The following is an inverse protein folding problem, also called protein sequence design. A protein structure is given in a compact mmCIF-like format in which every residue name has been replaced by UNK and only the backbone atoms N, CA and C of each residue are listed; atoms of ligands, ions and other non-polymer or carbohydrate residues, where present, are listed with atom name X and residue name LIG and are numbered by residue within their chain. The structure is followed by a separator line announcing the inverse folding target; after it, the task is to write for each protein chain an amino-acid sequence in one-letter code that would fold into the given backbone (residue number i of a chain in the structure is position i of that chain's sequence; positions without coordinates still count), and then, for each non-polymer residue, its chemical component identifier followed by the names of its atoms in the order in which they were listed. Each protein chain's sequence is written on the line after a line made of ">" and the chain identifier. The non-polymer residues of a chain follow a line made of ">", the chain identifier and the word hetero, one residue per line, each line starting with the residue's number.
data_IF_312917340347
#
_entry.id   IF_312917340347
#
_cell.length_a   1.000
_cell.length_b   1.000
_cell.length_c   1.000
_cell.angle_alpha   90.00
_cell.angle_beta   90.00
_cell.angle_gamma   90.00
#
_symmetry.space_group_name_H-M   'P 1'
#
loop_
_entity.id
_entity.type
_entity.pdbx_description
1 polymer ?
#
# COMPACT_ATOMS: atom_id res chain seq x y z
N UNK A 1 15.95 1.94 10.46
CA UNK A 1 16.41 0.79 9.81
C UNK A 1 16.40 0.45 8.32
N UNK A 2 17.15 0.14 7.19
CA UNK A 2 17.31 -0.23 6.14
C UNK A 2 16.22 -1.19 5.66
N UNK A 3 15.47 -0.60 4.64
CA UNK A 3 14.80 -2.15 4.28
C UNK A 3 15.01 -3.07 3.50
N UNK A 4 15.04 -4.47 3.41
CA UNK A 4 15.51 -4.92 2.45
C UNK A 4 14.85 -4.52 0.77
N UNK A 5 15.46 -4.69 -0.37
CA UNK A 5 15.42 -4.12 -1.78
C UNK A 5 14.74 -5.34 -2.21
N UNK A 6 14.59 -6.09 -2.14
CA UNK A 6 13.96 -7.41 -2.74
C UNK A 6 13.04 -8.58 -1.48
N UNK A 7 13.22 -9.78 -1.24
CA UNK A 7 12.65 -10.58 -0.45
C UNK A 7 13.28 -10.96 0.82
N UNK A 8 12.38 -10.53 1.62
CA UNK A 8 12.98 -10.49 3.40
C UNK A 8 13.17 -11.90 3.90
N UNK A 9 14.47 -12.13 4.57
CA UNK A 9 14.42 -13.17 5.07
C UNK A 9 13.46 -14.29 5.78
N UNK A 10 13.23 -15.20 5.94
CA UNK A 10 12.15 -16.38 6.15
C UNK A 10 11.94 -15.94 7.40
N UNK A 11 12.73 -15.85 8.65
CA UNK A 11 12.34 -15.33 9.99
C UNK A 11 11.74 -14.24 9.79
N UNK A 12 11.64 -13.16 8.72
CA UNK A 12 10.38 -11.82 9.10
C UNK A 12 9.73 -12.50 8.56
N UNK A 13 9.01 -13.51 7.39
CA UNK A 13 7.67 -13.91 7.59
C UNK A 13 7.12 -14.79 8.42
N UNK A 14 8.33 -15.43 9.66
CA UNK A 14 7.50 -16.43 10.68
C UNK A 14 7.56 -15.29 11.42
N UNK A 15 7.71 -14.51 11.49
CA UNK A 15 7.75 -13.58 12.65
C UNK A 15 6.66 -12.31 12.59
N UNK A 16 6.41 -12.48 11.43
CA UNK A 16 5.02 -11.87 11.02
C UNK A 16 4.13 -12.39 11.29
N UNK A 17 4.01 -13.71 10.65
CA UNK A 17 2.53 -14.62 10.29
C UNK A 17 2.44 -15.25 11.98
N UNK A 18 3.58 -14.82 13.03
CA UNK A 18 2.99 -15.68 14.58
C UNK A 18 2.39 -13.80 14.65
N UNK A 19 2.74 -13.01 14.96
CA UNK A 19 2.46 -11.43 15.07
C UNK A 19 1.04 -11.27 14.20
N UNK A 20 0.90 -11.80 13.25
CA UNK A 20 -0.42 -11.40 12.37
C UNK A 20 -1.64 -12.40 13.22
N UNK A 21 -1.50 -14.09 13.43
CA UNK A 21 -2.18 -14.67 13.97
C UNK A 21 -2.84 -14.30 15.12
N UNK A 22 -1.86 -13.75 16.10
CA UNK A 22 -2.37 -13.37 17.41
C UNK A 22 -2.94 -11.98 17.72
N UNK A 23 -3.16 -10.75 17.01
CA UNK A 23 -3.27 -10.00 16.53
C UNK A 23 -5.30 -10.67 16.05
N UNK A 24 -4.83 -11.55 14.86
CA UNK A 24 -6.22 -11.45 14.56
C UNK A 24 -7.22 -11.89 15.39
N UNK A 25 -6.38 -13.39 16.25
CA UNK A 25 -6.84 -13.93 17.16
C UNK A 25 -7.90 -13.01 18.75
N UNK A 26 -7.13 -11.75 18.51
CA UNK A 26 -7.32 -10.82 19.88
C UNK A 26 -8.28 -9.53 19.43
N UNK A 27 -8.83 -9.64 17.89
CA UNK A 27 -9.62 -8.15 17.47
C UNK A 27 -10.73 -8.85 16.17
N UNK A 28 -11.30 -8.25 16.58
CA UNK A 28 -12.55 -8.71 14.91
C UNK A 28 -12.59 -8.01 13.84
N UNK A 29 -11.46 -7.04 13.85
CA UNK A 29 -11.42 -5.77 12.44
C UNK A 29 -10.21 -6.42 11.95
N UNK A 30 -10.64 -5.82 10.50
CA UNK A 30 -9.88 -6.59 9.12
C UNK A 30 -8.35 -6.34 9.86
N UNK A 31 -7.40 -7.60 8.93
CA UNK A 31 -6.13 -7.37 9.34
C UNK A 31 -5.96 -6.85 8.11
N UNK A 32 -4.83 -6.03 7.73
CA UNK A 32 -3.85 -5.54 7.07
C UNK A 32 -2.36 -5.99 6.74
N UNK A 33 -1.74 -6.74 5.93
CA UNK A 33 -0.10 -6.86 5.67
C UNK A 33 0.33 -6.46 5.03
N UNK A 34 1.65 -5.62 5.49
CA UNK A 34 2.66 -5.15 4.50
C UNK A 34 4.09 -5.27 4.96
N UNK A 35 4.61 -5.81 3.79
CA UNK A 35 6.16 -6.10 3.95
C UNK A 35 6.94 -5.44 3.34
N UNK A 36 7.52 -4.55 4.20
CA UNK A 36 8.76 -3.80 3.71
C UNK A 36 9.99 -4.03 2.78
N UNK A 37 10.47 -3.61 1.97
CA UNK A 37 10.26 -2.68 0.57
C UNK A 37 8.77 -2.80 0.14
N UNK A 38 8.89 -3.95 -0.54
CA UNK A 38 8.18 -4.49 -1.37
C UNK A 38 8.15 -6.07 -2.11
N UNK A 39 8.55 -6.68 -0.76
CA UNK A 39 8.52 -7.91 -0.91
C UNK A 39 6.82 -8.65 -0.75
N UNK A 40 6.27 -8.45 -2.09
CA UNK A 40 4.87 -9.09 -2.12
C UNK A 40 4.43 -10.29 -2.13
N UNK A 41 5.15 -11.33 -2.25
CA UNK A 41 5.45 -12.65 -1.73
C UNK A 41 5.10 -12.94 -0.34
N UNK A 42 6.28 -12.43 0.52
CA UNK A 42 5.72 -12.45 1.83
C UNK A 42 4.73 -12.04 2.37
N UNK A 43 4.24 -11.36 2.02
CA UNK A 43 3.33 -10.38 2.23
C UNK A 43 1.77 -11.38 2.30
N UNK A 44 1.84 -11.93 1.00
CA UNK A 44 0.77 -12.73 0.38
C UNK A 44 0.84 -14.13 1.27
N UNK A 45 1.79 -14.64 1.43
CA UNK A 45 2.65 -15.49 2.34
C UNK A 45 2.32 -15.12 3.94
N UNK A 46 2.35 -14.35 4.33
CA UNK A 46 1.65 -13.91 5.61
C UNK A 46 0.16 -13.16 5.78
N UNK A 47 -0.47 -13.17 4.80
CA UNK A 47 -2.10 -12.94 4.45
C UNK A 47 -2.47 -14.30 4.64
N UNK A 48 -2.39 -15.19 3.74
CA UNK A 48 -2.54 -16.33 3.60
C UNK A 48 -2.40 -17.00 4.97
N UNK A 49 -1.51 -17.26 5.55
CA UNK A 49 -1.54 -17.89 7.02
C UNK A 49 -2.04 -17.02 8.15
N UNK A 50 -2.45 -15.68 8.46
CA UNK A 50 -2.99 -14.99 9.31
C UNK A 50 -3.85 -14.60 8.94
N UNK A 51 -4.35 -15.14 7.75
CA UNK A 51 -6.08 -14.48 7.45
C UNK A 51 -6.36 -13.38 7.58
N UNK A 52 -5.83 -12.81 6.56
CA UNK A 52 -5.26 -11.33 6.51
C UNK A 52 -6.92 -11.14 5.50
N UNK A 53 -7.39 -9.70 5.72
CA UNK A 53 -8.72 -8.81 4.55
C UNK A 53 -7.65 -8.35 3.49
N UNK A 54 -6.81 -8.06 3.57
CA UNK A 54 -6.25 -7.14 2.68
C UNK A 54 -4.37 -6.88 2.76
N UNK A 55 -3.64 -6.58 1.60
CA UNK A 55 -2.51 -6.78 1.85
C UNK A 55 -2.05 -4.99 0.89
N UNK A 56 -0.96 -4.49 1.82
CA UNK A 56 -0.19 -3.17 0.82
C UNK A 56 0.93 -3.70 0.16
N UNK A 57 0.97 -3.04 -1.03
CA UNK A 57 1.98 -2.73 -2.02
C UNK A 57 2.42 -1.52 -2.24
N UNK A 58 3.83 -1.25 -1.63
CA UNK A 58 4.17 0.04 -2.19
C UNK A 58 4.88 0.81 -3.55
N UNK A 59 5.31 -0.29 -4.50
CA UNK A 59 5.38 -0.43 -5.98
C UNK A 59 4.69 -1.39 -6.69
N UNK A 60 3.22 -1.38 -6.86
CA UNK A 60 2.57 -2.29 -7.51
C UNK A 60 2.46 -1.89 -8.99
N UNK A 61 2.49 -0.77 -9.78
CA UNK A 61 3.15 -0.47 -11.06
C UNK A 61 4.16 0.17 -11.19
N UNK A 62 4.54 0.11 -12.41
CA UNK A 62 5.48 1.04 -12.67
C UNK A 62 7.28 0.21 -12.57
N UNK A 63 8.23 1.29 -12.00
CA UNK A 63 9.22 1.18 -11.39
C UNK A 63 9.82 2.05 -10.67
N UNK A 64 10.52 2.35 -9.80
CA UNK A 64 10.85 3.09 -8.84
C UNK A 64 12.31 3.16 -8.11
N UNK A 65 12.87 4.57 -8.67
CA UNK A 65 13.97 4.91 -8.08
C UNK A 65 14.36 4.82 -6.32
N UNK A 66 14.49 3.97 -5.42
CA UNK A 66 14.09 4.66 -3.75
C UNK A 66 15.85 4.98 -3.20
N UNK A 67 16.12 4.65 -1.81
CA UNK A 67 17.21 4.87 -1.27
C UNK A 67 17.66 3.71 -1.25
N UNK A 68 16.71 2.06 -1.36
CA UNK A 68 17.32 0.78 -1.42
C UNK A 68 17.87 0.36 -2.59
N UNK A 69 17.77 1.55 -4.00
CA UNK A 69 17.61 0.83 -5.43
C UNK A 69 16.35 1.14 -6.12
N UNK A 70 16.37 0.29 -7.40
CA UNK A 70 15.59 0.03 -8.03
C UNK A 70 14.49 -0.72 -7.81
N UNK A 71 13.30 -0.60 -7.48
CA UNK A 71 12.22 -1.30 -7.17
C UNK A 71 10.77 -1.48 -8.29
N UNK A 72 10.67 -2.76 -8.42
CA UNK A 72 9.87 -2.82 -9.77
C UNK A 72 8.68 -3.71 -9.67
N UNK A 73 7.35 -2.88 -10.31
CA UNK A 73 6.09 -3.53 -10.11
C UNK A 73 5.89 -5.35 -9.77
N UNK A 74 4.80 -5.49 -8.95
CA UNK A 74 5.18 -6.74 -8.45
C UNK A 74 3.22 -7.36 -8.91
N UNK A 75 2.64 -6.17 -9.43
CA UNK A 75 1.43 -6.64 -9.96
C UNK A 75 0.93 -7.63 -10.61
N UNK A 76 1.55 -8.27 -11.63
CA UNK A 76 1.38 -9.41 -12.41
C UNK A 76 1.74 -10.66 -11.82
N UNK A 77 2.71 -10.64 -10.37
CA UNK A 77 2.60 -11.71 -9.92
C UNK A 77 1.48 -11.45 -8.46
N UNK A 78 1.13 -11.03 -8.05
CA UNK A 78 0.14 -10.30 -7.08
C UNK A 78 -0.95 -11.26 -7.57
N UNK A 79 -1.33 -10.49 -8.54
CA UNK A 79 -2.91 -10.79 -9.11
C UNK A 79 -2.28 -12.61 -9.40
N UNK A 80 -1.70 -13.33 -9.88
CA UNK A 80 -2.04 -14.74 -10.13
C UNK A 80 -1.67 -15.31 -9.10
N UNK A 81 -1.32 -15.24 -8.01
CA UNK A 81 -0.79 -15.92 -6.71
C UNK A 81 -2.23 -15.38 -5.85
N UNK A 82 -2.90 -14.18 -6.05
CA UNK A 82 -4.09 -14.02 -5.49
C UNK A 82 -4.88 -14.91 -5.80
N UNK A 83 -5.14 -14.66 -6.93
CA UNK A 83 -5.95 -15.72 -7.99
C UNK A 83 -6.39 -17.45 -7.39
N UNK A 84 -5.12 -17.82 -7.24
CA UNK A 84 -5.10 -19.08 -6.66
C UNK A 84 -5.46 -19.29 -5.59
N UNK A 85 -4.82 -18.49 -4.94
CA UNK A 85 -4.65 -18.94 -3.28
C UNK A 85 -5.47 -18.11 -2.07
N UNK A 86 -5.83 -16.88 -2.65
CA UNK A 86 -6.56 -15.99 -1.81
C UNK A 86 -7.40 -15.01 -2.83
N UNK A 87 -8.20 -15.65 -3.08
CA UNK A 87 -9.27 -14.55 -4.31
C UNK A 87 -9.93 -13.46 -3.78
N UNK A 88 -10.65 -13.71 -2.53
CA UNK A 88 -10.95 -13.02 -1.50
C UNK A 88 -9.92 -11.65 -0.77
N UNK A 89 -8.70 -11.79 -1.04
CA UNK A 89 -7.96 -10.58 -0.39
C UNK A 89 -7.65 -9.61 -1.35
N UNK A 90 -8.06 -8.07 -0.58
CA UNK A 90 -8.07 -6.67 -1.29
C UNK A 90 -6.28 -6.38 -1.57
N UNK A 91 -6.30 -5.80 -2.39
CA UNK A 91 -5.06 -5.27 -2.69
C UNK A 91 -5.09 -3.74 -2.47
N UNK A 92 -4.50 -2.99 -1.83
CA UNK A 92 -3.92 -1.98 -1.55
C UNK A 92 -2.58 -1.58 -2.05
N UNK A 93 -2.60 -0.63 -3.06
CA UNK A 93 -1.58 0.03 -4.25
C UNK A 93 -0.99 1.11 -3.51
N UNK A 94 -0.11 1.51 -3.19
CA UNK A 94 0.20 2.74 -3.10
C UNK A 94 1.01 3.83 -4.58
N UNK A 95 0.20 4.74 -4.33
CA UNK A 95 0.71 6.07 -5.74
C UNK A 95 1.69 7.08 -5.16
N UNK A 96 2.31 7.27 -6.57
CA UNK A 96 3.60 7.93 -5.72
C UNK A 96 4.12 7.71 -4.43
N UNK A 97 4.89 7.05 -4.27
CA UNK A 97 5.58 6.21 -3.27
C UNK A 97 6.49 6.87 -3.22
N UNK A 98 6.52 7.83 -1.60
CA UNK A 98 7.28 8.75 -0.76
C UNK A 98 8.94 7.99 -1.30
N UNK A 99 9.81 9.14 -0.25
CA UNK A 99 11.02 8.68 -0.66
C UNK A 99 11.41 7.79 -2.33
N UNK A 100 11.02 8.20 -3.11
CA UNK A 100 11.23 7.34 -4.50
C UNK A 100 10.90 8.76 -5.83
N UNK A 101 11.53 8.04 -6.93
CA UNK A 101 11.21 8.84 -8.16
C UNK A 101 11.10 8.22 -8.93
N UNK A 102 9.54 8.15 -10.19
CA UNK A 102 9.46 7.27 -10.85
C UNK A 102 10.85 6.86 -11.98
N UNK A 103 10.59 5.94 -12.73
CA UNK A 103 11.68 5.80 -13.37
C UNK A 103 11.17 5.88 -14.75
N UNK A 104 11.28 7.13 -15.72
CA UNK A 104 10.81 7.76 -16.63
C UNK A 104 9.88 8.65 -16.29
N UNK A 105 9.06 9.80 -16.86
CA UNK A 105 8.62 10.72 -17.43
C UNK A 105 6.53 10.20 -16.39
N UNK A 106 6.34 9.03 -15.74
CA UNK A 106 5.09 9.11 -14.96
C UNK A 106 4.46 9.89 -14.02
N UNK A 107 3.11 10.11 -14.37
CA UNK A 107 2.37 11.38 -13.12
C UNK A 107 1.82 10.18 -12.31
N UNK A 108 1.20 10.91 -11.42
CA UNK A 108 0.50 10.71 -10.32
C UNK A 108 -0.64 10.22 -10.93
N UNK A 109 -1.58 10.91 -12.19
CA UNK A 109 -2.51 10.61 -12.63
C UNK A 109 -2.48 9.44 -13.45
N UNK A 110 -0.85 9.04 -14.16
CA UNK A 110 -1.10 7.88 -15.02
C UNK A 110 -0.98 6.45 -14.40
N UNK A 111 0.29 6.85 -12.62
CA UNK A 111 -0.22 5.76 -11.59
C UNK A 111 -1.07 5.13 -11.38
N UNK A 112 -1.91 6.07 -11.00
CA UNK A 112 -3.19 5.53 -10.31
C UNK A 112 -3.94 5.15 -11.46
N UNK A 113 -4.53 5.82 -12.86
CA UNK A 113 -4.88 4.99 -13.87
C UNK A 113 -4.39 3.35 -13.87
N UNK A 114 -2.92 3.35 -13.78
CA UNK A 114 -2.23 1.86 -14.45
C UNK A 114 -2.74 1.19 -13.35
N UNK A 115 -2.49 1.35 -12.04
CA UNK A 115 -3.11 0.66 -11.03
C UNK A 115 -4.28 0.02 -10.85
N UNK A 116 -5.38 0.59 -11.04
CA UNK A 116 -6.49 0.59 -11.20
C UNK A 116 -7.01 -0.39 -12.29
N UNK A 117 -6.66 0.34 -13.66
CA UNK A 117 -7.14 0.02 -15.02
C UNK A 117 -6.41 -1.94 -15.19
N UNK A 118 -4.37 -1.47 -15.25
CA UNK A 118 -3.69 -2.53 -15.44
C UNK A 118 -3.70 -3.63 -14.36
N UNK A 119 -3.17 -2.87 -13.03
CA UNK A 119 -3.03 -3.59 -11.52
C UNK A 119 -3.93 -4.09 -11.15
N UNK A 120 -5.09 -4.01 -10.98
CA UNK A 120 -6.67 -4.26 -10.56
C UNK A 120 -6.35 -4.17 -9.05
N UNK A 121 -5.96 -3.10 -8.66
CA UNK A 121 -5.85 -2.86 -7.28
C UNK A 121 -7.28 -2.42 -6.95
N UNK A 122 -8.13 -2.53 -5.43
CA UNK A 122 -9.19 -2.78 -4.84
C UNK A 122 -9.36 -1.47 -3.96
N UNK A 123 -7.43 -0.65 -3.77
CA UNK A 123 -8.00 0.50 -2.97
C UNK A 123 -6.41 1.02 -3.29
N UNK A 124 -6.58 2.27 -3.51
CA UNK A 124 -5.33 3.29 -3.68
C UNK A 124 -4.72 3.89 -2.31
N UNK A 125 -3.38 3.87 -2.18
CA UNK A 125 -3.02 4.94 -1.14
C UNK A 125 -2.11 5.67 -1.12
N UNK A 126 -2.54 7.33 -1.33
CA UNK A 126 -2.01 8.12 -1.74
C UNK A 126 -0.78 8.98 -0.26
N UNK A 127 0.05 9.03 -0.30
CA UNK A 127 1.35 9.32 1.04
C UNK A 127 1.88 11.20 0.47
N UNK A 128 2.37 12.22 1.29
CA UNK A 128 2.67 12.74 1.04
C UNK A 128 4.51 12.90 0.57
N UNK A 129 5.02 13.71 -0.09
CA UNK A 129 6.32 13.77 -0.57
C UNK A 129 7.73 13.31 0.66
N UNK A 130 6.93 13.73 1.93
CA UNK A 130 8.05 12.98 3.06
C UNK A 130 7.25 12.43 4.27
N UNK A 131 7.73 11.99 4.87
CA UNK A 131 7.32 11.26 6.07
C UNK A 131 6.72 12.16 7.29
N UNK A 132 5.26 11.64 7.16
CA UNK A 132 4.46 12.29 8.38
C UNK A 132 3.94 13.62 7.55
N UNK A 133 4.02 13.95 6.31
CA UNK A 133 3.44 15.07 5.32
C UNK A 133 2.32 13.93 4.80
N UNK A 134 1.11 14.63 5.07
CA UNK A 134 -0.12 14.64 4.48
C UNK A 134 -0.07 15.03 2.67
N UNK A 135 -0.46 14.33 2.01
CA UNK A 135 -0.98 14.40 0.40
C UNK A 135 -1.75 16.04 0.64
N UNK A 136 -1.72 16.72 -1.22
CA UNK A 136 -2.67 18.02 -1.52
C UNK A 136 -3.78 17.37 -1.37
N UNK A 137 -5.02 17.93 -1.38
CA UNK A 137 -6.24 18.02 -1.89
C UNK A 137 -6.30 17.59 -3.37
N UNK A 138 -5.38 18.64 -3.72
CA UNK A 138 -5.11 18.57 -5.85
C UNK A 138 -4.96 17.04 -6.10
N UNK A 139 -4.14 16.29 -5.03
CA UNK A 139 -3.67 14.98 -5.69
C UNK A 139 -4.75 13.87 -4.85
N UNK A 140 -5.61 14.09 -3.72
CA UNK A 140 -6.66 13.26 -4.06
C UNK A 140 -7.57 13.23 -4.60
N UNK A 141 -8.25 14.40 -5.10
CA UNK A 141 -9.49 14.82 -6.15
C UNK A 141 -8.72 14.21 -7.42
N UNK A 142 -7.27 14.53 -8.04
CA UNK A 142 -6.98 14.30 -9.48
C UNK A 142 -6.66 12.14 -9.19
N UNK A 143 -6.38 11.86 -8.36
CA UNK A 143 -6.56 10.06 -8.18
C UNK A 143 -8.02 9.37 -8.52
N UNK A 144 -9.19 10.06 -7.46
CA UNK A 144 -10.34 9.99 -7.38
C UNK A 144 -10.83 9.94 -8.39
N UNK A 145 -10.26 10.84 -9.53
CA UNK A 145 -10.54 11.61 -11.18
C UNK A 145 -10.53 10.24 -11.97
N UNK A 146 -9.16 9.38 -11.70
CA UNK A 146 -8.06 8.37 -12.41
C UNK A 146 -8.45 6.98 -11.99
N UNK A 147 -9.11 7.17 -11.09
CA UNK A 147 -9.75 5.54 -10.21
C UNK A 147 -11.18 5.95 -9.73
N UNK A 148 -12.11 6.33 -10.55
CA UNK A 148 -13.23 7.19 -9.77
C UNK A 148 -14.03 5.11 -8.89
N UNK A 149 -13.70 4.34 -9.26
CA UNK A 149 -14.49 3.08 -8.88
C UNK A 149 -13.50 2.44 -7.53
N UNK A 150 -12.24 3.36 -7.14
CA UNK A 150 -11.44 2.60 -6.04
C UNK A 150 -11.63 3.50 -5.36
N UNK A 151 -11.74 2.89 -4.12
CA UNK A 151 -11.22 3.41 -2.83
C UNK A 151 -9.72 4.24 -2.41
N UNK A 152 -10.04 5.93 -2.11
CA UNK A 152 -8.54 6.49 -1.95
C UNK A 152 -8.33 6.60 -0.38
N UNK A 153 -7.33 5.84 -0.07
CA UNK A 153 -6.93 6.25 1.24
C UNK A 153 -5.54 7.22 1.25
N UNK A 154 -5.61 8.09 2.17
CA UNK A 154 -4.53 8.86 2.61
C UNK A 154 -3.46 8.05 3.35
N UNK A 155 -2.54 7.45 3.02
CA UNK A 155 -1.39 7.08 3.63
C UNK A 155 -0.26 7.26 4.90
N UNK A 156 -0.74 9.06 4.85
CA UNK A 156 0.32 9.81 6.45
C UNK A 156 0.19 10.66 6.36
N UNK A 157 0.46 11.41 7.62
CA UNK A 157 0.25 12.90 7.86
C UNK A 157 -1.36 13.39 8.10
N UNK A 158 -1.73 12.61 8.20
CA UNK A 158 -3.26 12.72 9.11
C UNK A 158 -3.21 13.08 10.96
N UNK A 159 -3.61 14.20 11.18
CA UNK A 159 -3.66 14.50 12.38
C UNK A 159 -5.29 15.18 12.71
N UNK A 160 -5.51 15.16 14.05
CA UNK A 160 -6.78 15.65 14.48
C UNK A 160 -7.18 17.08 13.85
N UNK A 161 -5.99 17.84 13.87
CA UNK A 161 -6.33 19.35 12.72
C UNK A 161 -6.74 19.22 11.44
N UNK A 162 -5.88 18.20 11.06
CA UNK A 162 -6.28 18.69 9.37
C UNK A 162 -7.14 17.06 8.76
N UNK A 163 -7.89 16.06 10.10
CA UNK A 163 -8.60 15.03 9.47
C UNK A 163 -9.61 15.37 8.58
N UNK A 164 -10.42 16.38 9.17
CA UNK A 164 -11.73 16.64 8.64
C UNK A 164 -12.08 17.32 7.21
N UNK A 165 -10.35 18.02 6.71
CA UNK A 165 -10.40 19.03 5.56
C UNK A 165 -10.04 17.94 4.33
N UNK A 166 -8.81 16.72 5.10
CA UNK A 166 -8.55 15.37 3.87
C UNK A 166 -9.23 14.55 3.75
N UNK A 167 -10.44 14.33 5.06
CA UNK A 167 -11.26 13.18 4.72
C UNK A 167 -12.39 13.53 4.25
N UNK A 168 -12.62 14.67 3.36
CA UNK A 168 -13.81 15.35 2.37
C UNK A 168 -13.06 15.11 0.99
N UNK A 169 -12.14 15.06 0.85
CA UNK A 169 -11.26 14.31 -0.33
C UNK A 169 -11.20 13.08 -0.26
N UNK A 170 -10.98 12.23 0.54
CA UNK A 170 -10.55 10.40 0.57
C UNK A 170 -11.60 10.00 1.18
N UNK A 171 -11.40 8.51 1.16
CA UNK A 171 -12.53 7.81 1.54
C UNK A 171 -12.11 7.02 3.16
N UNK A 172 -10.63 7.31 3.48
CA UNK A 172 -10.36 7.11 5.11
C UNK A 172 -8.51 7.40 4.66
N UNK A 173 -8.27 7.26 5.81
CA UNK A 173 -7.02 6.99 6.28
C UNK A 173 -5.97 5.74 6.64
N UNK A 174 -4.95 6.33 7.13
CA UNK A 174 -3.87 5.27 7.63
C UNK A 174 -3.52 5.89 8.76
N UNK A 175 -3.69 5.89 10.11
CA UNK A 175 -3.26 6.78 11.40
C UNK A 175 -2.08 5.95 12.02
N UNK A 176 -0.84 6.48 11.86
CA UNK A 176 0.07 5.81 12.84
C UNK A 176 0.90 6.95 13.75
N UNK A 177 1.66 7.50 13.58
CA UNK A 177 1.74 8.61 15.03
C UNK A 177 1.04 9.31 15.23
N UNK A 178 -0.45 9.91 14.66
CA UNK A 178 -1.42 10.27 15.07
C UNK A 178 -2.25 9.82 16.55
N UNK A 179 -1.95 8.80 17.10
CA UNK A 179 -2.45 7.97 17.82
C UNK A 179 -1.80 7.28 19.07
N UNK A 180 -0.22 8.35 19.22
CA UNK A 180 1.12 7.53 20.00
C UNK A 180 0.45 8.70 21.00
#
# INVERSE_FOLDING_TARGET
>A
VPYFPGQVPPVTVAAMTDAGRRIRRAVDIPLGINVLRNDARAALAVAYAAEAAFIRINVFVGARLTDQGLIQATAYEVQRERKRYLPDLAIFADVAVKHSSPVGTSSLANEASDAASRGFADALIISGGETGAAPSATDLTLVKEKAPSLTVLIGSGVTPANAEALLSSADGAIIGTGIK
#
